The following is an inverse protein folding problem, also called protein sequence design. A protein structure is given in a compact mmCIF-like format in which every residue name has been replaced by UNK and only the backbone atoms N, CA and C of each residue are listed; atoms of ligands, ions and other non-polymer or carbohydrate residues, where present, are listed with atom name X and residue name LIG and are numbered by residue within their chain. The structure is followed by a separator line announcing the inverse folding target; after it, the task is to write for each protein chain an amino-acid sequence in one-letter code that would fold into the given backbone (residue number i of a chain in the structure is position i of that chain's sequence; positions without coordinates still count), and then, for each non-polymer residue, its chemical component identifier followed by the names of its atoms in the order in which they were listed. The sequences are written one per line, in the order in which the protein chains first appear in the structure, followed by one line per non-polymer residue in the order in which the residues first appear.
data_IF_455227342017
#
_entry.id   IF_455227342017
#
_cell.length_a   1.000
_cell.length_b   1.000
_cell.length_c   1.000
_cell.angle_alpha   90.00
_cell.angle_beta   90.00
_cell.angle_gamma   90.00
#
_symmetry.space_group_name_H-M   'P 1'
#
loop_
_entity.id
_entity.type
_entity.pdbx_description
1 polymer ?
#
# COMPACT_ATOMS: atom_id res chain seq x y z
N UNK A 1 5.96 -13.01 11.63
CA UNK A 1 5.88 -13.38 9.65
C UNK A 1 4.91 -13.65 9.57
N UNK A 2 3.63 -13.10 8.64
CA UNK A 2 2.55 -13.68 8.32
C UNK A 2 2.32 -14.15 6.86
N UNK A 3 2.56 -15.66 6.74
CA UNK A 3 2.81 -16.33 5.34
C UNK A 3 1.75 -16.71 4.55
N UNK A 4 0.17 -15.86 4.60
CA UNK A 4 -0.72 -16.05 4.39
C UNK A 4 -1.10 -16.16 2.45
N UNK A 5 -1.07 -17.11 1.97
CA UNK A 5 -1.51 -16.79 0.33
C UNK A 5 -2.63 -16.17 0.16
N UNK A 6 -3.68 -15.94 0.69
CA UNK A 6 -4.79 -15.16 0.81
C UNK A 6 -4.49 -13.89 0.77
N UNK A 7 -3.71 -13.79 1.34
CA UNK A 7 -3.25 -12.07 1.83
C UNK A 7 -1.99 -11.45 0.73
N UNK A 8 -1.33 -12.83 0.00
CA UNK A 8 -0.90 -12.62 -0.83
C UNK A 8 -1.63 -12.25 -2.33
N UNK A 9 -2.51 -13.13 -2.83
CA UNK A 9 -3.47 -13.04 -3.84
C UNK A 9 -4.20 -11.85 -3.82
N UNK A 10 -4.51 -11.25 -2.55
CA UNK A 10 -5.33 -10.53 -2.40
C UNK A 10 -4.04 -8.42 -2.64
N UNK A 11 -3.50 -8.50 -2.21
CA UNK A 11 -2.27 -8.08 -2.85
C UNK A 11 -1.72 -7.47 -4.50
N UNK A 12 -2.05 -8.53 -4.88
CA UNK A 12 -2.37 -8.85 -6.60
C UNK A 12 -3.19 -8.30 -7.06
N UNK A 13 -4.49 -8.52 -6.85
CA UNK A 13 -5.86 -7.98 -6.60
C UNK A 13 -5.89 -6.47 -6.42
N UNK A 14 -5.20 -6.27 -5.51
CA UNK A 14 -5.17 -4.66 -5.06
C UNK A 14 -4.47 -4.03 -6.16
N UNK A 15 -3.49 -4.69 -6.71
CA UNK A 15 -2.49 -3.71 -7.93
C UNK A 15 -0.96 -3.86 -7.35
N UNK A 16 -0.62 -5.13 -6.41
CA UNK A 16 0.83 -5.14 -6.33
C UNK A 16 1.19 -5.92 -8.14
N UNK A 17 2.60 -5.34 -8.23
CA UNK A 17 3.10 -5.93 -9.47
C UNK A 17 3.92 -7.28 -8.91
N UNK A 18 3.61 -7.27 -8.18
CA UNK A 18 4.40 -8.88 -7.30
C UNK A 18 4.43 -8.92 -6.18
N UNK A 19 4.06 -9.88 -5.94
CA UNK A 19 3.43 -10.20 -3.95
C UNK A 19 3.94 -11.69 -3.68
N UNK A 20 5.02 -11.76 -2.86
CA UNK A 20 5.46 -12.76 -2.40
C UNK A 20 6.00 -13.24 -1.17
N UNK A 21 6.17 -14.73 -0.53
CA UNK A 21 6.95 -14.69 0.55
C UNK A 21 8.12 -14.12 0.70
N UNK A 22 8.56 -14.44 2.24
CA UNK A 22 9.70 -13.90 2.61
C UNK A 22 10.63 -14.82 1.39
N UNK A 23 11.41 -14.37 0.28
CA UNK A 23 12.75 -15.08 -0.10
C UNK A 23 12.90 -14.30 -1.26
N UNK A 24 12.82 -14.79 -2.51
CA UNK A 24 13.03 -14.72 -4.01
C UNK A 24 13.72 -12.78 -4.08
N UNK A 25 12.24 -11.84 -3.82
CA UNK A 25 12.26 -10.90 -3.76
C UNK A 25 12.85 -9.64 -2.82
N UNK A 26 13.44 -10.86 -1.41
CA UNK A 26 14.07 -9.56 -0.39
C UNK A 26 15.76 -10.00 -0.95
N UNK A 27 15.92 -11.44 -1.57
CA UNK A 27 17.29 -11.78 -2.27
C UNK A 27 17.71 -10.67 -3.53
N UNK A 28 16.67 -10.61 -4.07
CA UNK A 28 16.79 -9.93 -5.65
C UNK A 28 17.15 -8.27 -5.38
N UNK A 29 16.31 -7.70 -4.17
CA UNK A 29 15.88 -6.00 -3.99
C UNK A 29 17.56 -6.04 -2.99
N UNK A 30 17.79 -6.96 -2.04
CA UNK A 30 19.00 -6.68 -1.02
C UNK A 30 20.55 -7.01 -1.55
N UNK A 31 20.35 -8.00 -2.67
CA UNK A 31 21.54 -7.72 -3.55
C UNK A 31 21.60 -6.92 -4.84
N UNK A 32 20.47 -6.27 -5.15
CA UNK A 32 20.12 -5.61 -6.71
C UNK A 32 20.48 -4.06 -6.54
N UNK A 33 19.55 -3.33 -7.27
CA UNK A 33 19.25 -2.11 -6.85
C UNK A 33 18.64 -1.41 -5.55
N UNK A 34 17.84 -2.51 -5.00
CA UNK A 34 16.85 -1.66 -3.35
C UNK A 34 15.69 -1.26 -4.18
N UNK A 35 14.94 -1.35 -2.70
CA UNK A 35 13.58 0.19 -3.42
C UNK A 35 14.03 1.38 -2.66
N UNK A 36 13.16 1.69 -3.33
CA UNK A 36 13.54 3.34 -3.54
C UNK A 36 12.56 3.55 -1.74
N UNK A 37 11.79 3.17 -1.72
CA UNK A 37 10.98 3.17 -0.80
C UNK A 37 10.64 1.79 -0.19
N UNK A 38 10.49 1.33 1.25
CA UNK A 38 10.51 0.65 1.75
C UNK A 38 9.34 0.97 3.07
N UNK A 39 8.21 0.24 3.08
CA UNK A 39 7.05 0.45 4.06
C UNK A 39 7.31 -0.56 5.06
N UNK A 40 7.22 -0.75 6.18
CA UNK A 40 6.92 -1.22 7.56
C UNK A 40 5.30 -1.20 8.07
N UNK A 41 4.39 -2.11 7.91
CA UNK A 41 3.74 -2.43 8.28
C UNK A 41 2.86 -3.39 8.91
N UNK A 42 4.21 -4.47 9.30
CA UNK A 42 3.85 -5.48 10.50
C UNK A 42 3.96 -5.06 11.91
N UNK A 43 4.63 -4.27 12.18
CA UNK A 43 5.32 -3.88 13.41
C UNK A 43 6.06 -5.06 14.66
N UNK A 44 6.06 -5.88 13.51
CA UNK A 44 7.58 -6.52 14.46
C UNK A 44 9.10 -6.32 13.76
N UNK A 45 9.76 -6.49 15.07
CA UNK A 45 11.16 -6.00 14.53
C UNK A 45 11.73 -6.87 13.86
N UNK A 46 11.56 -7.84 13.10
CA UNK A 46 12.33 -8.44 12.10
C UNK A 46 12.12 -7.75 10.59
N UNK A 47 10.58 -7.59 10.86
CA UNK A 47 10.15 -6.90 9.59
C UNK A 47 11.06 -5.62 9.16
N UNK A 48 11.20 -4.94 10.34
CA UNK A 48 12.00 -3.75 10.28
C UNK A 48 13.26 -3.48 9.77
N UNK A 49 13.93 -4.99 10.63
CA UNK A 49 14.92 -4.95 10.15
C UNK A 49 15.25 -5.79 8.72
N UNK A 50 14.39 -6.57 8.65
CA UNK A 50 14.34 -6.70 6.70
C UNK A 50 14.25 -4.95 5.85
N UNK A 51 13.23 -4.12 6.30
CA UNK A 51 13.03 -3.05 5.37
C UNK A 51 14.78 -2.10 5.29
N UNK A 52 15.09 -2.61 6.26
CA UNK A 52 16.86 -1.80 5.85
C UNK A 52 17.95 -2.37 5.28
N UNK A 53 17.86 -4.04 4.94
CA UNK A 53 18.36 -4.30 4.57
C UNK A 53 17.85 -4.46 2.60
N UNK A 54 16.52 -4.77 2.26
CA UNK A 54 16.01 -4.32 1.17
C UNK A 54 16.00 -2.69 0.69
N UNK A 55 16.37 -1.48 1.26
CA UNK A 55 16.06 -0.53 0.97
C UNK A 55 17.41 0.14 0.68
N UNK A 56 17.65 0.98 -0.69
CA UNK A 56 18.48 1.13 -1.43
C UNK A 56 19.40 2.47 -0.50
N UNK A 57 20.57 2.67 -0.93
CA UNK A 57 21.43 3.92 -0.61
C UNK A 57 20.38 4.76 -1.49
N UNK A 58 20.02 6.04 -0.34
CA UNK A 58 19.35 7.62 -0.13
C UNK A 58 17.79 6.98 -0.24
N UNK A 59 17.59 5.56 0.12
CA UNK A 59 16.34 5.62 0.27
C UNK A 59 15.31 5.97 1.60
N UNK A 60 14.18 5.28 1.59
CA UNK A 60 13.34 5.79 2.64
C UNK A 60 12.17 4.60 3.43
N UNK A 61 12.68 4.36 4.54
CA UNK A 61 11.92 3.62 5.32
C UNK A 61 10.56 4.25 6.23
N UNK A 62 9.17 4.06 5.39
CA UNK A 62 7.80 4.11 6.38
C UNK A 62 7.20 3.89 7.38
N UNK A 63 7.71 3.69 8.79
CA UNK A 63 7.35 2.75 9.49
C UNK A 63 6.25 3.26 9.56
N UNK A 64 4.61 2.38 9.44
CA UNK A 64 3.33 2.56 10.13
C UNK A 64 3.19 1.52 10.86
N UNK A 65 3.75 0.41 10.75
CA UNK A 65 3.76 -0.54 11.85
C UNK A 65 3.49 -0.43 13.42
N UNK A 66 2.83 -0.84 14.52
CA UNK A 66 2.76 -0.49 15.82
C UNK A 66 3.77 -1.77 16.65
N UNK A 67 4.76 -1.43 16.97
CA UNK A 67 6.03 -2.15 17.58
C UNK A 67 5.48 -2.33 19.36
N UNK A 68 5.21 -3.61 19.49
CA UNK A 68 5.21 -3.55 21.03
C UNK A 68 6.56 -4.16 21.48
N UNK A 69 7.41 -4.24 20.98
CA UNK A 69 9.19 -4.39 21.00
C UNK A 69 10.25 -3.73 20.27
N UNK A 70 11.29 -3.69 21.03
CA UNK A 70 12.02 -2.66 19.97
C UNK A 70 12.38 -3.48 18.96
N UNK A 71 13.06 -2.58 17.91
CA UNK A 71 14.16 -3.08 16.79
C UNK A 71 15.07 -2.52 16.62
N UNK A 72 15.59 -3.60 16.40
CA UNK A 72 17.35 -3.15 16.47
C UNK A 72 17.64 -2.68 15.18
N UNK A 73 18.78 -0.97 15.17
CA UNK A 73 19.01 -0.61 13.99
C UNK A 73 20.76 -0.61 13.90
N UNK A 74 21.14 -1.68 13.21
CA UNK A 74 22.77 -2.21 12.74
C UNK A 74 23.04 -0.67 12.04
N UNK A 75 23.51 0.36 12.77
CA UNK A 75 24.02 1.31 12.24
C UNK A 75 25.78 1.31 11.44
N UNK A 76 26.60 0.35 12.17
CA UNK A 76 27.67 -0.18 11.75
C UNK A 76 27.65 -0.54 10.72
N UNK A 77 25.86 -1.35 10.10
CA UNK A 77 26.00 -1.44 8.64
C UNK A 77 24.73 -0.29 7.49
N UNK A 78 24.50 0.56 8.14
CA UNK A 78 23.52 1.17 7.94
C UNK A 78 24.09 2.53 7.82
N UNK A 79 25.71 3.31 8.26
CA UNK A 79 25.76 4.66 8.05
C UNK A 79 26.27 5.27 6.47
N UNK A 80 26.46 3.95 5.81
CA UNK A 80 26.94 4.12 4.44
C UNK A 80 25.86 4.47 3.63
N UNK A 81 24.46 3.77 4.14
CA UNK A 81 23.65 4.12 3.18
C UNK A 81 22.44 5.23 2.86
N UNK A 82 22.71 6.33 3.95
CA UNK A 82 22.58 7.57 3.74
C UNK A 82 20.93 7.46 3.88
N UNK A 83 20.16 7.05 4.24
CA UNK A 83 18.69 6.31 4.50
C UNK A 83 17.94 7.21 5.09
N UNK A 84 17.04 7.20 5.31
CA UNK A 84 15.59 8.40 5.68
C UNK A 84 14.64 6.93 6.85
N UNK A 85 14.33 6.98 8.02
CA UNK A 85 13.78 6.69 8.13
C UNK A 85 12.34 7.42 8.86
N UNK A 86 11.00 7.09 8.52
CA UNK A 86 10.18 8.24 9.44
C UNK A 86 9.10 7.17 10.15
N UNK A 87 8.54 7.72 11.08
CA UNK A 87 7.78 7.20 11.80
C UNK A 87 6.22 8.07 12.05
N UNK A 88 4.75 7.96 12.13
CA UNK A 88 3.65 8.47 11.97
C UNK A 88 2.56 8.04 13.05
N UNK A 89 1.90 8.67 13.37
CA UNK A 89 0.49 7.68 13.46
C UNK A 89 -0.52 8.83 13.00
N UNK A 90 -1.31 7.94 12.11
CA UNK A 90 -2.75 8.86 11.36
C UNK A 90 -3.16 10.12 11.83
N UNK A 91 -2.93 11.47 11.85
CA UNK A 91 -3.21 12.51 11.68
C UNK A 91 -4.83 12.67 11.16
N UNK A 92 -5.33 11.54 9.90
CA UNK A 92 -6.56 12.05 9.40
C UNK A 92 -6.51 13.53 8.60
N UNK A 93 -5.41 14.46 8.13
CA UNK A 93 -5.93 15.43 7.22
C UNK A 93 -5.76 14.72 5.60
N UNK A 94 -5.32 13.75 5.85
CA UNK A 94 -5.50 13.66 4.38
C UNK A 94 -6.73 13.21 3.90
N UNK A 95 -7.68 12.79 4.94
CA UNK A 95 -8.93 12.46 4.37
C UNK A 95 -10.01 13.03 3.31
N UNK A 96 -10.03 14.68 3.18
CA UNK A 96 -10.66 15.24 2.09
C UNK A 96 -10.31 14.72 0.74
N UNK A 97 -8.72 14.36 0.45
CA UNK A 97 -8.46 14.15 -1.01
C UNK A 97 -8.64 12.59 -1.01
N UNK A 98 -8.78 11.82 -0.20
CA UNK A 98 -8.74 10.29 -0.02
C UNK A 98 -10.18 9.31 -0.48
N UNK A 99 -11.32 10.62 -0.12
CA UNK A 99 -12.50 10.94 -0.22
C UNK A 99 -12.71 11.17 -1.87
N UNK A 100 -11.73 12.27 -2.43
CA UNK A 100 -11.88 12.74 -3.78
C UNK A 100 -11.43 11.07 -4.85
N UNK A 101 -10.25 10.80 -4.22
CA UNK A 101 -9.95 9.24 -4.91
C UNK A 101 -10.95 8.35 -5.01
N UNK A 102 -11.65 7.82 -4.24
CA UNK A 102 -12.71 7.23 -3.88
C UNK A 102 -13.53 7.61 -4.68
N UNK A 103 -14.56 8.82 -4.61
CA UNK A 103 -15.67 9.27 -5.69
C UNK A 103 -15.27 9.02 -6.72
N UNK A 104 -14.23 9.59 -7.70
CA UNK A 104 -14.01 9.77 -8.62
C UNK A 104 -13.09 8.02 -9.05
N UNK A 105 -13.23 7.26 -8.91
CA UNK A 105 -13.15 5.95 -8.88
C UNK A 105 -11.70 5.93 -9.40
N UNK A 106 -10.58 6.52 -8.79
CA UNK A 106 -9.59 6.50 -8.63
C UNK A 106 -8.80 5.62 -7.81
N UNK A 107 -9.77 5.52 -6.08
CA UNK A 107 -8.92 4.28 -5.87
C UNK A 107 -10.53 3.31 -5.17
N UNK A 108 -10.48 2.31 -5.36
CA UNK A 108 -11.09 1.28 -5.66
C UNK A 108 -10.89 0.64 -4.27
N UNK A 109 -11.72 0.90 -3.05
CA UNK A 109 -11.61 0.22 -1.72
C UNK A 109 -12.23 -0.65 -1.73
N UNK A 110 -13.70 -0.82 -2.23
CA UNK A 110 -14.62 -2.35 -2.06
C UNK A 110 -14.02 -3.39 -1.72
N UNK A 111 -13.41 -3.54 -2.40
CA UNK A 111 -12.61 -5.14 -2.31
C UNK A 111 -11.38 -5.65 -0.62
N UNK A 112 -11.29 -4.31 0.12
CA UNK A 112 -10.70 -4.31 1.59
C UNK A 112 -11.61 -4.99 2.19
N UNK A 113 -13.39 -4.93 2.01
CA UNK A 113 -14.45 -5.20 2.91
C UNK A 113 -14.29 -6.69 2.57
N UNK A 114 -14.05 -7.74 3.06
CA UNK A 114 -13.99 -9.34 3.13
C UNK A 114 -15.26 -9.98 3.48
N UNK A 115 -15.70 -9.29 4.74
CA UNK A 115 -16.87 -10.02 5.38
C UNK A 115 -17.54 -8.57 5.77
N UNK A 116 -18.88 -9.10 6.47
CA UNK A 116 -20.18 -8.56 6.72
C UNK A 116 -20.82 -9.08 7.60
N UNK A 117 -20.90 -8.40 8.44
CA UNK A 117 -21.96 -9.08 9.81
C UNK A 117 -23.15 -8.01 10.26
N UNK A 118 -24.15 -8.14 10.72
CA UNK A 118 -25.12 -7.46 11.46
C UNK A 118 -24.42 -6.81 12.85
N UNK A 119 -24.82 -5.70 13.32
CA UNK A 119 -24.46 -4.89 14.55
C UNK A 119 -24.58 -6.18 15.92
N UNK A 120 -25.68 -7.12 15.84
CA UNK A 120 -26.23 -8.09 16.52
C UNK A 120 -25.15 -8.94 16.49
N UNK A 121 -24.41 -9.54 15.16
CA UNK A 121 -23.41 -11.08 15.28
C UNK A 121 -22.03 -9.95 15.62
N UNK A 122 -21.99 -9.12 16.37
CA UNK A 122 -20.61 -8.73 16.07
C UNK A 122 -19.53 -9.62 17.30
N UNK A 123 -19.59 -10.44 17.99
CA UNK A 123 -19.09 -11.80 18.45
C UNK A 123 -18.70 -12.26 17.20
N UNK A 124 -19.42 -13.38 16.46
CA UNK A 124 -18.93 -13.92 15.35
C UNK A 124 -18.41 -12.99 14.24
N UNK A 125 -17.96 -11.30 14.30
CA UNK A 125 -17.31 -10.62 13.46
C UNK A 125 -16.12 -10.39 14.15
N UNK A 126 -15.73 -10.28 15.04
CA UNK A 126 -14.18 -10.44 15.68
C UNK A 126 -13.57 -12.25 15.82
N UNK A 127 -14.45 -13.01 15.72
CA UNK A 127 -13.62 -14.83 15.57
C UNK A 127 -13.42 -14.71 14.42
N UNK A 128 -14.43 -14.50 13.41
CA UNK A 128 -13.92 -14.23 12.11
C UNK A 128 -12.50 -13.29 11.94
N UNK A 129 -12.62 -11.98 12.14
CA UNK A 129 -11.34 -10.98 12.11
C UNK A 129 -9.82 -11.55 13.19
N UNK A 130 -10.67 -12.00 13.99
CA UNK A 130 -9.02 -12.41 14.82
C UNK A 130 -8.01 -13.94 14.22
N UNK A 131 -9.39 -14.77 13.43
CA UNK A 131 -8.52 -16.24 12.31
C UNK A 131 -8.76 -15.53 11.43
N UNK A 132 -7.82 -14.24 11.02
CA UNK A 132 -7.98 -13.31 9.55
C UNK A 132 -6.98 -14.54 8.31
N UNK A 133 -5.96 -14.98 8.84
CA UNK A 133 -5.11 -15.94 8.33
C UNK A 133 -6.18 -17.15 7.34
N UNK A 134 -7.01 -17.60 8.22
CA UNK A 134 -7.61 -18.58 7.81
C UNK A 134 -9.07 -18.23 7.01
N UNK A 135 -10.06 -17.55 7.75
CA UNK A 135 -10.92 -17.06 7.09
C UNK A 135 -10.76 -15.85 5.82
N UNK A 136 -9.40 -15.50 5.72
CA UNK A 136 -9.21 -14.82 4.41
C UNK A 136 -9.82 -13.59 4.50
N UNK A 137 -9.96 -12.83 6.13
CA UNK A 137 -10.61 -12.02 6.50
C UNK A 137 -9.50 -10.57 6.42
N UNK A 138 -9.65 -9.85 5.51
CA UNK A 138 -9.14 -8.08 5.50
C UNK A 138 -9.43 -7.25 6.47
N UNK A 139 -11.04 -6.98 5.92
CA UNK A 139 -11.30 -6.40 6.58
C UNK A 139 -13.20 -6.79 6.44
N UNK A 140 -13.65 -6.58 8.04
CA UNK A 140 -15.13 -7.06 8.26
C UNK A 140 -16.06 -5.41 8.64
N UNK A 141 -16.46 -5.45 8.07
CA UNK A 141 -17.66 -4.62 8.65
C UNK A 141 -19.08 -4.90 9.11
N UNK A 142 -19.38 -4.00 9.82
CA UNK A 142 -20.71 -4.19 11.22
C UNK A 142 -21.74 -3.47 10.21
N UNK A 143 -23.01 -3.53 10.00
CA UNK A 143 -24.19 -2.76 9.68
C UNK A 143 -25.51 -3.18 10.69
N UNK A 144 -25.44 -1.94 10.68
CA UNK A 144 -26.62 -1.75 11.35
C UNK A 144 -28.36 -2.25 10.51
N UNK A 145 -28.57 -3.33 10.79
CA UNK A 145 -30.04 -3.48 9.93
C UNK A 145 -30.82 -2.39 9.87
N UNK A 146 -31.25 -1.86 8.92
CA UNK A 146 -32.65 -0.75 8.97
C UNK A 146 -33.81 -1.04 9.63
N UNK A 147 -33.78 -0.53 10.55
CA UNK A 147 -34.99 -0.22 11.54
C UNK A 147 -36.18 -0.44 10.55
N UNK A 148 -37.21 -0.94 10.65
CA UNK A 148 -38.36 -1.05 9.53
C UNK A 148 -39.12 0.57 9.72
N UNK A 149 -38.21 1.65 10.67
CA UNK A 149 -39.09 2.89 10.63
C UNK A 149 -38.45 4.06 10.50
N UNK A 150 -37.42 4.13 9.03
CA UNK A 150 -37.02 5.44 8.48
C UNK A 150 -36.54 5.38 7.10
N UNK A 151 -38.07 5.50 5.88
CA UNK A 151 -37.50 5.48 4.64
C UNK A 151 -38.44 7.08 4.40
N UNK A 152 -37.35 8.10 4.69
CA UNK A 152 -37.69 9.31 4.40
C UNK A 152 -36.51 10.16 3.62
N UNK A 153 -37.39 10.22 2.48
CA UNK A 153 -36.56 10.61 0.75
C UNK A 153 -35.09 11.63 1.30
N UNK A 154 -34.11 11.25 0.33
CA UNK A 154 -33.47 12.88 0.44
C UNK A 154 -33.14 11.90 -1.30
N UNK A 155 -32.88 13.03 -2.13
CA UNK A 155 -32.41 13.08 -3.69
C UNK A 155 -30.87 13.49 -3.50
N UNK A 156 -30.11 13.20 -4.06
CA UNK A 156 -28.99 14.33 -4.48
C UNK A 156 -29.14 14.36 -5.70
N UNK A 157 -28.84 15.92 -5.64
CA UNK A 157 -28.01 16.65 -6.95
C UNK A 157 -26.69 16.58 -6.98
N UNK A 158 -26.50 16.47 -8.42
CA UNK A 158 -25.38 15.99 -9.11
C UNK A 158 -24.41 17.24 -8.92
N UNK A 159 -23.22 17.28 -9.47
CA UNK A 159 -21.92 17.99 -9.19
C UNK A 159 -20.84 17.40 -10.21
N UNK A 160 -20.87 18.52 -11.38
CA UNK A 160 -19.77 18.10 -12.68
C UNK A 160 -18.39 17.65 -12.21
N UNK A 161 -18.06 17.18 -13.36
CA UNK A 161 -16.41 16.43 -13.05
C UNK A 161 -15.20 17.57 -13.76
N UNK A 162 -14.08 18.04 -13.32
CA UNK A 162 -13.19 17.89 -14.37
C UNK A 162 -11.90 17.50 -13.94
N UNK A 163 -11.22 17.28 -14.41
CA UNK A 163 -10.17 16.14 -15.10
C UNK A 163 -8.68 16.81 -14.75
N UNK A 164 -8.02 16.00 -13.55
CA UNK A 164 -6.86 16.36 -13.12
C UNK A 164 -5.96 15.06 -13.80
N UNK A 165 -4.78 15.64 -14.45
CA UNK A 165 -3.74 14.93 -15.09
C UNK A 165 -2.87 14.79 -13.98
N UNK A 166 -2.29 12.86 -14.19
CA UNK A 166 -1.15 12.85 -12.94
C UNK A 166 0.19 12.95 -13.73
N UNK A 167 0.84 13.84 -12.88
CA UNK A 167 2.63 13.36 -13.12
C UNK A 167 3.33 12.59 -12.35
N UNK A 168 3.68 11.44 -13.56
CA UNK A 168 4.25 10.40 -12.62
C UNK A 168 5.63 10.68 -12.85
N UNK A 169 6.14 10.66 -11.50
CA UNK A 169 8.10 9.83 -11.45
C UNK A 169 8.24 8.16 -10.94
N UNK A 170 8.57 7.93 -12.02
CA UNK A 170 9.19 6.49 -11.88
C UNK A 170 9.74 6.32 -10.28
N UNK A 171 8.62 6.02 -9.29
CA UNK A 171 9.48 5.35 -8.57
C UNK A 171 8.55 3.84 -7.97
N UNK A 172 9.57 3.20 -7.34
CA UNK A 172 9.33 1.75 -6.54
C UNK A 172 9.37 1.68 -4.91
N UNK A 173 8.20 0.78 -4.79
CA UNK A 173 7.65 0.72 -3.54
C UNK A 173 7.23 -0.48 -3.17
N UNK A 174 7.97 -0.62 -2.14
CA UNK A 174 8.18 -2.41 -1.25
C UNK A 174 7.03 -1.97 -0.03
N UNK A 175 6.45 -2.73 -0.13
CA UNK A 175 5.28 -2.44 1.48
C UNK A 175 6.00 -4.36 1.93
N UNK A 176 6.06 -4.15 3.68
CA UNK A 176 6.67 -5.30 4.08
C UNK A 176 5.09 -5.25 5.76
N UNK A 177 3.89 -6.11 5.49
CA UNK A 177 3.44 -6.39 5.95
C UNK A 177 2.88 -7.28 6.97
N UNK A 178 3.11 -8.05 7.96
CA UNK A 178 2.92 -8.98 8.22
C UNK A 178 3.42 -10.05 7.80
N UNK A 179 5.04 -10.02 7.72
CA UNK A 179 6.10 -10.71 6.26
C UNK A 179 5.46 -11.23 5.01
N UNK A 180 4.21 -10.46 4.41
CA UNK A 180 4.62 -10.37 3.22
C UNK A 180 4.57 -8.96 2.55
N UNK A 181 5.76 -9.59 1.32
CA UNK A 181 6.05 -8.40 0.77
C UNK A 181 5.42 -8.33 -0.43
N UNK A 182 5.24 -6.90 -0.83
CA UNK A 182 4.22 -6.65 -1.96
C UNK A 182 5.02 -5.45 -2.76
N UNK A 183 5.17 -5.67 -3.69
CA UNK A 183 6.57 -4.66 -4.34
C UNK A 183 5.26 -3.91 -6.09
N UNK A 184 5.59 -2.45 -5.98
CA UNK A 184 4.85 -2.09 -6.91
C UNK A 184 6.49 -0.83 -7.97
N UNK A 185 6.00 -0.66 -8.60
CA UNK A 185 7.05 0.52 -9.80
C UNK A 185 5.98 1.24 -10.29
N UNK A 186 6.25 2.36 -10.60
CA UNK A 186 5.66 3.28 -11.61
C UNK A 186 6.49 3.23 -13.15
N UNK A 187 5.99 2.76 -14.46
CA UNK A 187 6.54 2.79 -15.23
C UNK A 187 7.04 4.35 -15.94
N UNK A 188 8.50 4.32 -16.04
CA UNK A 188 8.85 5.27 -16.56
C UNK A 188 8.83 5.90 -17.89
N UNK A 189 8.03 7.22 -17.83
CA UNK A 189 7.54 7.72 -19.25
C UNK A 189 8.77 7.39 -20.07
N UNK A 190 8.74 6.48 -20.85
CA UNK A 190 10.13 7.32 -22.02
C UNK A 190 9.79 8.00 -22.59
N UNK A 191 10.81 9.00 -22.48
CA UNK A 191 11.16 10.17 -23.55
C UNK A 191 11.46 10.03 -25.21
N UNK A 192 10.44 9.84 -25.92
CA UNK A 192 10.01 9.83 -27.35
C UNK A 192 11.25 11.08 -27.53
N UNK A 193 12.23 11.15 -27.94
CA UNK A 193 12.99 12.00 -28.73
C UNK A 193 12.09 11.81 -30.20
N UNK A 194 11.44 13.25 -30.38
CA UNK A 194 10.90 13.75 -31.90
C UNK A 194 11.99 13.95 -32.36
N UNK A 195 13.00 13.00 -33.25
CA UNK A 195 13.85 13.45 -34.09
C UNK A 195 12.99 14.35 -35.11
N UNK A 196 13.57 15.93 -34.80
CA UNK A 196 13.62 17.05 -35.96
C UNK A 196 14.30 16.58 -37.01
N UNK A 197 13.39 15.96 -38.17
CA UNK A 197 14.41 15.39 -39.48
C UNK A 197 14.02 16.58 -40.52
N UNK A 198 14.73 17.54 -40.68
CA UNK A 198 15.01 18.71 -41.32
C UNK A 198 16.44 18.92 -41.67
N UNK A 199 16.86 18.78 -43.48
CA UNK A 199 17.84 18.65 -44.03
C UNK A 199 18.02 20.29 -44.53
N UNK A 200 19.37 21.23 -44.32
CA UNK A 200 19.22 22.23 -45.35
C UNK A 200 19.39 22.14 -46.70
N UNK A 201 18.57 22.50 -47.47
CA UNK A 201 18.78 22.48 -48.97
C UNK A 201 19.94 23.75 -49.34
N UNK A 202 21.18 23.35 -49.55
CA UNK A 202 21.91 23.84 -49.89
C UNK A 202 21.78 24.63 -51.56
N UNK A 203 22.29 25.73 -51.20
CA UNK A 203 23.05 27.12 -52.54
C UNK A 203 23.70 27.72 -52.16
#
# INVERSE_FOLDING_TARGET
MDLSHSRLEAATRLGADAAELPGRLIADLSEGPGADVAIEAAGDPDSFVLCTRVVRPGGHIANIGTHGKPAMLHLEALWHKNMTISTGRVDTSSTPWLLDLVTSGRLHISHLVTHTFGLDRMEDAYEVFSHGTDTGALKVGLYREKHPARAQSRQPSGCARSAGRPLGLGRSALVIAGGLCCYGSEPRASHETRGSGEKPRTA
#
